data_IF_028057570943
#
_entry.id   IF_028057570943
#
_cell.length_a   1.000
_cell.length_b   1.000
_cell.length_c   1.000
_cell.angle_alpha   90.00
_cell.angle_beta   90.00
_cell.angle_gamma   90.00
#
_symmetry.space_group_name_H-M   'P 1'
#
loop_
_entity.id
_entity.type
_entity.pdbx_description
1 polymer ?
#
# COMPACT_ATOMS: atom_id res chain seq x y z
N UNK A 1 11.69 5.33 5.39
CA UNK A 1 10.20 5.43 5.87
C UNK A 1 10.04 4.18 6.86
N UNK A 2 9.30 4.59 7.73
CA UNK A 2 8.98 3.73 8.73
C UNK A 2 8.59 2.55 8.14
N UNK A 3 9.40 1.04 9.08
CA UNK A 3 9.20 -0.15 8.72
C UNK A 3 7.94 -0.47 9.19
N UNK A 4 6.56 0.02 7.91
CA UNK A 4 5.65 -0.33 8.10
C UNK A 4 5.22 -1.51 7.16
N UNK A 5 4.66 -2.88 7.79
CA UNK A 5 4.14 -3.72 7.00
C UNK A 5 3.33 -4.09 5.45
N UNK A 6 2.91 -2.79 5.37
CA UNK A 6 1.74 -2.17 4.37
C UNK A 6 2.44 -1.31 3.47
N UNK A 7 3.61 -1.50 3.46
CA UNK A 7 3.91 -0.36 2.71
C UNK A 7 4.59 -1.03 1.39
N UNK A 8 4.12 -0.67 -0.05
CA UNK A 8 4.75 -1.82 -1.01
C UNK A 8 5.63 -0.92 -1.96
N UNK A 9 6.17 0.04 -1.47
CA UNK A 9 6.39 1.14 -2.82
C UNK A 9 5.92 1.86 -3.91
N UNK A 10 6.92 1.32 -4.86
CA UNK A 10 6.29 2.22 -6.44
C UNK A 10 5.32 0.97 -7.17
N UNK A 11 4.20 0.76 -6.32
CA UNK A 11 3.61 -0.49 -7.42
C UNK A 11 2.56 0.76 -7.97
N UNK A 12 1.93 0.21 -9.14
CA UNK A 12 0.86 0.73 -9.83
C UNK A 12 -0.65 0.22 -9.29
N UNK A 13 -1.41 1.59 -9.64
CA UNK A 13 -2.81 1.21 -9.48
C UNK A 13 -3.78 0.38 -9.41
N UNK A 14 -3.26 -0.29 -10.52
CA UNK A 14 -3.69 -1.63 -10.63
C UNK A 14 -3.81 -2.81 -10.20
N UNK A 15 -1.90 -3.01 -9.55
CA UNK A 15 -1.68 -4.08 -9.03
C UNK A 15 -2.15 -3.23 -7.13
N UNK A 16 -2.48 -2.79 -7.00
CA UNK A 16 -2.81 -2.32 -5.74
C UNK A 16 -4.54 -2.87 -5.41
N UNK A 17 -5.41 -2.86 -6.40
CA UNK A 17 -6.14 -3.04 -6.43
C UNK A 17 -6.40 -4.87 -6.69
N UNK A 18 -5.63 -5.14 -7.44
CA UNK A 18 -5.50 -6.30 -7.73
C UNK A 18 -5.14 -7.13 -6.27
N UNK A 19 -4.24 -6.84 -5.35
CA UNK A 19 -3.65 -7.14 -3.98
C UNK A 19 -4.61 -6.95 -3.52
N UNK A 20 -5.92 -5.61 -3.44
CA UNK A 20 -6.55 -5.64 -2.20
C UNK A 20 -7.83 -6.63 -2.33
N UNK A 21 -8.33 -7.12 -3.40
CA UNK A 21 -8.68 -7.41 -4.50
C UNK A 21 -8.79 -9.31 -3.94
N UNK A 22 -7.94 -9.82 -4.01
CA UNK A 22 -7.17 -10.91 -3.36
C UNK A 22 -7.28 -11.23 -1.98
N UNK A 23 -6.94 -10.16 -0.97
CA UNK A 23 -7.48 -10.18 0.30
C UNK A 23 -8.93 -10.08 0.51
N UNK A 24 -9.68 -9.93 -0.20
CA UNK A 24 -10.95 -9.76 -0.11
C UNK A 24 -11.85 -9.70 1.18
N UNK A 25 -11.05 -8.82 2.01
CA UNK A 25 -11.75 -8.24 3.46
C UNK A 25 -11.47 -6.68 3.44
N UNK A 26 -13.01 -6.31 3.61
CA UNK A 26 -13.00 -4.57 3.66
C UNK A 26 -12.45 -4.14 4.91
N UNK A 27 -11.99 -2.82 4.81
CA UNK A 27 -11.41 -2.24 5.64
C UNK A 27 -9.78 -2.45 5.36
N UNK A 28 -8.96 -4.01 4.61
CA UNK A 28 -7.54 -3.88 4.24
C UNK A 28 -7.42 -2.75 3.17
N UNK A 29 -5.91 -2.82 3.65
CA UNK A 29 -5.49 -1.58 3.00
C UNK A 29 -3.97 -1.48 3.10
N UNK A 30 -3.28 -0.85 1.99
CA UNK A 30 -1.81 -0.61 1.71
C UNK A 30 -1.27 0.33 1.36
N UNK A 31 -0.18 0.92 1.34
CA UNK A 31 0.57 2.30 1.37
C UNK A 31 1.46 2.11 -0.05
N UNK A 32 1.33 3.12 -1.47
CA UNK A 32 2.03 2.72 -1.77
C UNK A 32 2.69 4.43 -2.46
N UNK A 33 3.77 4.69 -3.32
CA UNK A 33 4.43 5.59 -3.64
C UNK A 33 3.43 6.23 -5.05
N UNK A 34 3.33 7.46 -4.73
CA UNK A 34 2.31 7.90 -6.31
C UNK A 34 3.80 8.25 -6.99
N UNK A 35 2.97 7.51 -7.99
CA UNK A 35 3.88 7.45 -9.60
C UNK A 35 3.70 8.62 -10.42
N UNK A 36 2.50 9.29 -10.12
CA UNK A 36 2.55 11.03 -10.86
C UNK A 36 2.98 11.99 -9.89
N UNK A 37 3.37 12.09 -8.57
CA UNK A 37 3.60 12.84 -7.29
C UNK A 37 5.28 12.73 -7.10
N UNK A 38 6.24 13.09 -7.24
CA UNK A 38 7.46 12.92 -6.69
C UNK A 38 7.07 13.65 -5.40
N UNK A 39 7.29 12.69 -4.40
CA UNK A 39 7.46 13.28 -2.70
C UNK A 39 6.16 12.62 -2.24
N UNK A 40 5.02 12.57 -2.63
CA UNK A 40 3.29 12.03 -2.52
C UNK A 40 3.25 10.33 -2.24
N UNK A 41 2.72 10.25 -1.42
CA UNK A 41 1.99 8.54 -1.13
C UNK A 41 0.14 8.63 -1.43
N UNK A 42 0.30 7.09 -1.49
CA UNK A 42 -1.39 7.21 -1.54
C UNK A 42 -1.31 5.80 -0.93
N UNK A 43 -2.22 6.03 0.02
CA UNK A 43 -3.36 4.99 0.90
C UNK A 43 -4.14 4.52 0.19
N UNK A 44 -3.98 3.11 -0.12
CA UNK A 44 -5.58 2.61 -0.91
C UNK A 44 -5.88 1.66 0.01
N UNK A 45 -7.42 1.39 -0.21
CA UNK A 45 -8.49 0.82 1.03
C UNK A 45 -9.72 -0.10 0.22
N UNK A 46 -9.33 -1.01 0.32
CA UNK A 46 -10.95 -1.99 0.19
C UNK A 46 -12.18 -1.81 0.94
N UNK A 47 -12.97 -1.46 0.09
CA UNK A 47 -14.33 -1.34 1.11
C UNK A 47 -15.38 -2.23 -0.12
N UNK A 48 -16.48 -2.64 0.32
CA UNK A 48 -17.49 -3.24 -0.79
C UNK A 48 -17.04 -3.66 -1.84
N UNK A 49 -15.88 -4.01 -2.21
CA UNK A 49 -15.54 -4.17 -3.85
C UNK A 49 -14.98 -3.06 -3.96
N UNK A 50 -14.77 -2.15 -3.86
CA UNK A 50 -14.53 -1.16 -4.38
C UNK A 50 -12.72 -0.35 -3.90
N UNK A 51 -11.62 -0.10 -4.26
CA UNK A 51 -10.67 0.74 -3.82
C UNK A 51 -10.41 2.40 -4.12
N UNK A 52 -10.78 2.53 -2.54
CA UNK A 52 -10.72 4.03 -2.63
C UNK A 52 -9.42 4.56 -2.25
N UNK A 53 -8.97 5.43 -3.37
CA UNK A 53 -7.31 6.00 -3.22
C UNK A 53 -7.21 7.44 -2.40
N UNK A 54 -6.63 7.22 -1.13
CA UNK A 54 -6.64 8.69 -0.68
C UNK A 54 -5.00 8.97 -0.81
N UNK A 55 -5.10 10.00 -1.74
CA UNK A 55 -3.92 10.93 -1.69
C UNK A 55 -3.09 11.62 -0.44
N UNK A 56 -2.14 11.44 -0.14
CA UNK A 56 -0.82 11.69 0.82
C UNK A 56 0.23 13.12 0.23
N UNK A 57 0.00 14.12 0.64
CA UNK A 57 1.27 15.11 0.61
C UNK A 57 2.31 14.78 1.60
N UNK A 58 3.34 15.59 1.22
CA UNK A 58 4.31 15.66 2.19
C UNK A 58 4.37 17.15 2.32
N UNK A 59 4.02 17.69 3.46
CA UNK A 59 4.23 19.00 4.04
C UNK A 59 5.63 19.25 4.14
N UNK A 60 6.43 20.84 4.21
CA UNK A 60 7.24 21.05 4.34
C UNK A 60 7.11 21.54 5.51
N UNK A 61 6.10 21.37 6.80
CA UNK A 61 5.72 22.24 7.86
C UNK A 61 6.66 21.48 8.92
N UNK A 62 7.48 22.13 10.27
CA UNK A 62 8.07 21.54 11.23
C UNK A 62 6.76 20.91 12.23
N UNK A 63 5.18 21.35 12.21
CA UNK A 63 4.59 20.39 12.87
C UNK A 63 3.55 19.40 12.37
N UNK A 64 3.31 19.37 10.93
CA UNK A 64 2.69 18.10 10.36
C UNK A 64 3.25 18.08 8.93
N UNK A 65 4.06 16.85 8.85
CA UNK A 65 5.07 16.18 7.71
C UNK A 65 3.47 15.81 6.39
N UNK A 66 2.70 15.34 7.00
CA UNK A 66 1.33 14.96 5.88
C UNK A 66 0.74 15.22 5.96
N UNK A 67 -0.39 15.47 4.72
CA UNK A 67 -1.40 16.08 4.59
C UNK A 67 -2.14 15.11 3.57
N UNK A 68 -3.59 14.47 4.03
CA UNK A 68 -4.29 13.68 3.29
C UNK A 68 -5.57 14.77 2.55
N UNK A 69 -5.20 14.56 1.20
CA UNK A 69 -6.50 14.76 0.33
C UNK A 69 -8.05 13.86 0.59
N UNK A 70 -9.22 14.38 1.01
CA UNK A 70 -9.97 13.53 1.04
C UNK A 70 -11.03 14.34 -0.32
N UNK A 71 -11.88 13.85 0.04
CA UNK A 71 -13.22 14.20 -1.02
C UNK A 71 -12.84 15.49 -1.00
N UNK A 72 -13.23 16.01 -2.63
CA UNK A 72 -13.47 17.80 -2.40
C UNK A 72 -15.03 18.08 -2.07
N UNK A 73 -14.43 18.84 -0.98
CA UNK A 73 -15.35 19.86 0.10
C UNK A 73 -15.80 19.41 1.04
N UNK A 74 -14.37 18.46 1.56
CA UNK A 74 -13.79 18.21 3.07
C UNK A 74 -12.59 18.96 3.39
N UNK A 75 -12.44 19.22 4.44
CA UNK A 75 -11.49 19.70 5.35
C UNK A 75 -10.22 19.07 4.84
N UNK A 76 -9.02 19.38 5.03
CA UNK A 76 -7.36 18.41 4.43
C UNK A 76 -7.58 17.77 5.82
N UNK A 77 -7.06 16.86 6.48
CA UNK A 77 -6.52 16.73 7.39
C UNK A 77 -4.78 16.36 7.61
N UNK A 78 -4.55 16.69 8.63
CA UNK A 78 -2.75 17.20 8.65
C UNK A 78 -2.15 16.32 9.88
N UNK A 79 -1.35 15.32 9.54
CA UNK A 79 -0.54 14.50 10.42
C UNK A 79 0.13 14.68 10.41
N UNK A 80 1.41 14.03 11.54
CA UNK A 80 2.81 14.56 12.09
C UNK A 80 3.74 13.09 11.38
N UNK A 81 2.79 12.02 11.02
CA UNK A 81 3.60 10.86 10.79
C UNK A 81 2.34 9.69 9.91
N UNK A 82 2.97 8.94 9.19
CA UNK A 82 2.17 7.83 8.63
C UNK A 82 1.34 6.93 9.71
N UNK A 83 2.38 6.51 11.20
CA UNK A 83 1.55 5.88 11.93
C UNK A 83 0.23 6.73 11.77
N UNK A 84 0.30 7.89 12.88
CA UNK A 84 -0.88 8.32 13.45
C UNK A 84 -1.91 8.69 12.11
N UNK A 85 -1.57 8.86 11.04
CA UNK A 85 -2.38 8.89 10.00
C UNK A 85 -3.39 7.41 9.94
N UNK A 86 -2.80 6.46 10.00
CA UNK A 86 -3.40 4.72 9.91
C UNK A 86 -3.84 4.78 11.49
N UNK A 87 -3.54 5.36 12.48
CA UNK A 87 -4.29 5.25 13.88
C UNK A 87 -5.24 6.02 13.85
N UNK A 88 -5.57 7.34 13.13
CA UNK A 88 -6.74 8.16 13.30
C UNK A 88 -8.00 7.66 12.61
N UNK A 89 -7.32 6.86 11.46
CA UNK A 89 -8.21 5.84 10.55
C UNK A 89 -8.50 4.36 10.66
N UNK A 90 -8.42 4.15 12.36
CA UNK A 90 -8.74 2.98 12.77
C UNK A 90 -10.13 2.91 13.15
N UNK A 91 -10.53 4.22 13.49
CA UNK A 91 -12.06 4.33 14.15
C UNK A 91 -13.10 4.78 13.23
N UNK A 92 -14.30 4.47 13.49
CA UNK A 92 -15.02 4.40 12.62
C UNK A 92 -15.28 6.40 12.87
N UNK A 93 -16.55 6.68 11.46
CA UNK A 93 -16.63 8.19 11.34
C UNK A 93 -15.29 9.35 11.60
N UNK A 94 -14.29 9.16 10.89
CA UNK A 94 -12.97 9.61 10.83
C UNK A 94 -12.76 10.55 8.88
N UNK A 95 -13.65 10.16 8.09
CA UNK A 95 -13.79 11.05 7.03
C UNK A 95 -13.18 9.87 6.00
N UNK A 96 -13.03 8.71 6.10
CA UNK A 96 -13.52 7.64 5.43
C UNK A 96 -14.29 6.61 5.14
N UNK A 97 -14.07 6.06 4.10
CA UNK A 97 -15.34 4.72 3.82
C UNK A 97 -15.64 3.89 5.07
N UNK A 98 -14.53 3.07 5.63
CA UNK A 98 -14.10 2.37 6.42
C UNK A 98 -13.47 2.08 7.07
N UNK A 99 -13.39 1.77 8.31
CA UNK A 99 -12.09 1.86 9.10
C UNK A 99 -10.85 0.63 9.00
N UNK A 100 -9.73 1.47 8.82
CA UNK A 100 -8.92 0.59 8.77
C UNK A 100 -8.76 -0.78 9.17
N UNK A 101 -8.54 -1.81 8.78
CA UNK A 101 -7.93 -3.38 9.39
C UNK A 101 -7.08 -3.68 9.10
N UNK A 102 -5.63 -3.86 10.23
CA UNK A 102 -4.54 -4.32 9.61
C UNK A 102 -4.62 -5.78 8.95
N UNK A 103 -4.76 -6.11 7.84
CA UNK A 103 -4.37 -7.76 7.32
C UNK A 103 -3.51 -8.36 7.09
N UNK A 104 -3.08 -8.56 7.93
CA UNK A 104 -1.95 -9.74 7.37
C UNK A 104 -1.59 -10.83 6.92
N UNK A 105 -2.92 -10.69 5.68
CA UNK A 105 -2.74 -11.75 4.52
C UNK A 105 -2.11 -10.75 3.16
N UNK A 106 -2.33 -9.54 3.50
CA UNK A 106 -1.67 -8.71 2.85
C UNK A 106 -0.44 -8.67 2.45
N UNK A 107 0.26 -9.85 1.50
CA UNK A 107 1.62 -9.88 1.53
C UNK A 107 1.86 -8.75 0.60
N UNK A 108 3.15 -7.86 1.33
CA UNK A 108 4.08 -7.05 1.14
C UNK A 108 4.60 -8.00 -0.29
N UNK A 109 5.27 -7.59 -1.40
CA UNK A 109 5.50 -7.68 -2.50
C UNK A 109 7.25 -7.98 -2.15
N UNK A 110 7.33 -8.48 -1.29
CA UNK A 110 8.77 -8.72 -0.75
C UNK A 110 9.31 -9.79 -1.24
N UNK A 111 9.32 -9.66 -2.38
CA UNK A 111 10.72 -10.10 -3.20
C UNK A 111 10.32 -11.11 -3.79
N UNK A 112 9.88 -11.48 -5.04
CA UNK A 112 9.68 -11.89 -5.99
C UNK A 112 11.20 -12.29 -5.95
N UNK A 113 11.93 -13.24 -6.44
CA UNK A 113 13.47 -13.71 -6.44
C UNK A 113 14.29 -12.31 -7.03
N UNK A 114 15.55 -12.25 -6.60
CA UNK A 114 16.28 -11.20 -7.35
C UNK A 114 16.67 -12.88 -8.65
N UNK A 115 15.97 -12.84 -9.63
CA UNK A 115 16.07 -13.33 -10.66
C UNK A 115 16.80 -12.75 -11.77
N UNK A 116 18.25 -12.77 -11.56
CA UNK A 116 18.97 -12.53 -12.19
C UNK A 116 18.28 -12.73 -13.58
N UNK A 117 19.16 -11.10 -14.37
CA UNK A 117 18.93 -11.02 -15.89
C UNK A 117 19.23 -12.28 -16.81
N UNK A 118 20.24 -12.99 -16.15
CA UNK A 118 20.69 -14.19 -16.99
C UNK A 118 20.01 -15.76 -16.34
N UNK A 119 18.62 -15.88 -16.55
CA UNK A 119 18.39 -17.14 -15.86
C UNK A 119 19.01 -18.41 -16.33
N UNK A 120 19.80 -18.75 -15.31
CA UNK A 120 20.41 -19.98 -14.55
C UNK A 120 20.63 -20.32 -13.28
N UNK A 121 20.02 -21.06 -12.56
CA UNK A 121 20.43 -21.35 -11.38
C UNK A 121 20.74 -22.88 -11.45
N UNK A 122 22.44 -23.16 -11.10
CA UNK A 122 22.29 -24.56 -10.98
C UNK A 122 22.08 -25.27 -9.94
N UNK A 123 21.94 -25.89 -9.09
CA UNK A 123 22.06 -26.83 -8.20
C UNK A 123 21.92 -28.62 -8.63
N UNK A 124 22.84 -28.89 -8.66
CA UNK A 124 22.71 -30.77 -8.57
C UNK A 124 22.69 -31.02 -10.63
N UNK A 125 22.45 -30.17 -11.07
CA UNK A 125 22.21 -30.31 -12.41
C UNK A 125 21.27 -30.69 -13.20
N UNK A 126 19.94 -29.98 -12.30
CA UNK A 126 18.54 -30.15 -12.50
C UNK A 126 18.18 -28.47 -12.95
N UNK A 127 17.30 -28.27 -13.88
CA UNK A 127 16.65 -26.85 -14.23
C UNK A 127 15.39 -26.75 -13.94
N UNK A 128 15.43 -25.81 -13.21
CA UNK A 128 13.87 -25.69 -12.92
C UNK A 128 13.09 -24.46 -13.23
N UNK A 129 12.10 -24.57 -14.23
CA UNK A 129 11.31 -23.02 -14.68
C UNK A 129 10.75 -22.28 -13.70
N UNK A 130 11.16 -20.64 -13.30
CA UNK A 130 10.54 -20.01 -12.47
C UNK A 130 8.92 -20.22 -12.66
N UNK A 131 8.00 -21.09 -12.56
CA UNK A 131 6.57 -20.82 -13.11
C UNK A 131 6.31 -21.64 -11.31
N UNK A 132 6.48 -21.54 -10.56
CA UNK A 132 6.23 -22.48 -9.24
C UNK A 132 6.70 -21.17 -7.80
N UNK A 133 7.17 -20.13 -8.17
CA UNK A 133 7.27 -19.30 -6.93
C UNK A 133 6.28 -18.72 -6.89
N UNK A 134 5.38 -18.35 -7.70
CA UNK A 134 4.36 -17.42 -7.16
C UNK A 134 2.81 -17.61 -7.00
N UNK A 135 2.75 -19.28 -6.11
CA UNK A 135 1.89 -19.34 -5.56
C UNK A 135 1.76 -20.41 -4.94
N UNK A 136 1.85 -19.95 -3.45
CA UNK A 136 1.23 -20.77 -2.49
C UNK A 136 1.53 -19.92 -1.05
#
# INVERSE_FOLDING_TARGET
MEDLAEYHGRISRRQAEEILNEAGRDGSYLIRDSASAAGSYCVCVLCDGWVYTYRVFKQKDKFFSLSLQVAPGMKERLFRNVGNLIAAFKFPDQGISVPLFQNKYIRTVSTCCKCAPEGLLTQGGKLWKCSKCCKL
#
